data_IF_091570660433
#
_entry.id   IF_091570660433
#
_cell.length_a   1.000
_cell.length_b   1.000
_cell.length_c   1.000
_cell.angle_alpha   90.00
_cell.angle_beta   90.00
_cell.angle_gamma   90.00
#
_symmetry.space_group_name_H-M   'P 1'
#
loop_
_entity.id
_entity.type
_entity.pdbx_description
1 polymer ?
#
# COMPACT_ATOMS: atom_id res chain seq x y z
N UNK A 1 -13.86 3.17 -26.99
CA UNK A 1 -14.59 4.86 -26.76
C UNK A 1 -15.88 4.28 -26.15
N UNK A 2 -16.44 3.76 -25.03
CA UNK A 2 -17.62 4.45 -24.43
C UNK A 2 -17.97 4.20 -22.95
N UNK A 3 -17.62 5.67 -22.78
CA UNK A 3 -17.74 6.34 -21.46
C UNK A 3 -19.49 6.23 -21.23
N UNK A 4 -19.49 5.41 -20.61
CA UNK A 4 -21.02 4.88 -20.08
C UNK A 4 -21.32 6.19 -19.10
N UNK A 5 -21.99 7.03 -19.14
CA UNK A 5 -22.59 8.04 -18.51
C UNK A 5 -23.53 7.92 -17.44
N UNK A 6 -22.73 7.39 -16.32
CA UNK A 6 -23.46 7.07 -14.87
C UNK A 6 -24.57 8.18 -14.49
N UNK A 7 -25.82 8.47 -14.36
CA UNK A 7 -26.31 9.24 -13.70
C UNK A 7 -25.41 10.41 -12.46
N UNK A 8 -25.44 11.36 -12.73
CA UNK A 8 -24.99 12.41 -11.90
C UNK A 8 -25.61 11.76 -10.59
N UNK A 9 -27.14 11.08 -10.04
CA UNK A 9 -27.01 10.81 -8.73
C UNK A 9 -26.25 9.64 -8.43
N UNK A 10 -26.10 8.72 -9.47
CA UNK A 10 -25.41 7.26 -8.65
C UNK A 10 -24.33 7.80 -8.29
N UNK A 11 -23.35 8.54 -9.01
CA UNK A 11 -21.60 9.34 -9.14
C UNK A 11 -21.72 9.81 -7.53
N UNK A 12 -22.63 10.88 -7.47
CA UNK A 12 -23.23 11.53 -6.43
C UNK A 12 -23.40 10.33 -5.01
N UNK A 13 -24.08 9.54 -4.79
CA UNK A 13 -23.78 8.04 -4.18
C UNK A 13 -23.03 7.39 -3.89
N UNK A 14 -22.44 7.10 -4.76
CA UNK A 14 -20.89 6.38 -4.83
C UNK A 14 -20.02 7.73 -3.63
N UNK A 15 -20.04 8.61 -3.96
CA UNK A 15 -19.17 9.61 -3.50
C UNK A 15 -19.50 9.71 -1.88
N UNK A 16 -20.69 10.04 -1.69
CA UNK A 16 -21.70 9.76 -0.39
C UNK A 16 -20.98 8.14 0.19
N UNK A 17 -21.19 7.33 -0.29
CA UNK A 17 -20.63 5.80 0.43
C UNK A 17 -19.66 6.20 0.24
N UNK A 18 -18.78 6.40 -0.33
CA UNK A 18 -17.04 6.35 0.49
C UNK A 18 -16.76 7.35 1.16
N UNK A 19 -17.00 8.63 1.27
CA UNK A 19 -16.63 9.81 1.81
C UNK A 19 -17.37 9.88 3.20
N UNK A 20 -18.71 9.16 3.24
CA UNK A 20 -19.34 9.57 4.09
C UNK A 20 -18.84 8.62 5.62
N UNK A 21 -19.02 7.73 5.77
CA UNK A 21 -18.36 7.17 6.93
C UNK A 21 -16.71 7.75 7.17
N UNK A 22 -15.93 8.11 6.26
CA UNK A 22 -14.53 8.82 6.82
C UNK A 22 -14.91 10.31 7.52
N UNK A 23 -15.90 10.69 6.56
CA UNK A 23 -16.08 11.87 7.18
C UNK A 23 -17.14 12.44 8.31
N UNK A 24 -17.88 11.83 8.51
CA UNK A 24 -18.71 10.93 9.59
C UNK A 24 -18.15 10.56 11.13
N UNK A 25 -16.75 10.28 10.95
CA UNK A 25 -16.08 9.57 11.63
C UNK A 25 -15.11 11.19 12.30
N UNK A 26 -14.19 11.69 11.01
CA UNK A 26 -13.92 12.64 11.52
C UNK A 26 -14.15 14.13 11.91
N UNK A 27 -15.84 13.91 11.84
CA UNK A 27 -16.78 15.26 12.54
C UNK A 27 -16.85 14.72 14.17
N UNK A 28 -16.88 13.69 14.17
CA UNK A 28 -17.01 13.10 15.61
C UNK A 28 -16.15 13.40 16.63
N UNK A 29 -14.81 12.33 15.33
CA UNK A 29 -13.11 11.92 16.55
C UNK A 29 -12.80 12.53 15.67
N UNK A 30 -12.02 13.66 15.30
CA UNK A 30 -10.66 13.06 14.08
C UNK A 30 -9.37 12.42 14.34
N UNK A 31 -9.39 12.84 16.07
CA UNK A 31 -8.29 11.91 16.48
C UNK A 31 -7.92 10.17 16.17
N UNK A 32 -9.67 9.56 16.09
CA UNK A 32 -9.95 8.38 16.03
C UNK A 32 -9.70 8.08 14.32
N UNK A 33 -10.05 8.83 13.72
CA UNK A 33 -9.63 9.07 12.09
C UNK A 33 -8.06 9.07 11.93
N UNK A 34 -7.31 10.26 12.37
CA UNK A 34 -5.83 10.53 12.15
C UNK A 34 -5.53 9.10 12.02
N UNK A 35 -5.93 8.62 13.95
CA UNK A 35 -5.31 7.24 14.15
C UNK A 35 -5.32 5.72 13.13
N UNK A 36 -6.63 5.72 12.68
CA UNK A 36 -7.11 5.06 11.79
C UNK A 36 -6.72 5.31 10.70
N UNK A 37 -6.22 6.82 9.97
CA UNK A 37 -5.36 6.62 8.59
C UNK A 37 -3.96 6.29 8.63
N UNK A 38 -3.27 7.02 9.83
CA UNK A 38 -1.66 6.49 9.85
C UNK A 38 -1.71 4.81 10.26
N UNK A 39 -2.64 4.27 10.54
CA UNK A 39 -2.31 3.06 10.39
C UNK A 39 -2.45 2.44 9.06
N UNK A 40 -3.74 2.70 8.50
CA UNK A 40 -4.15 2.10 7.21
C UNK A 40 -2.61 2.51 6.22
N UNK A 41 -1.96 4.13 6.23
CA UNK A 41 -0.95 4.30 5.94
C UNK A 41 0.21 3.81 5.84
N UNK A 42 0.40 3.53 7.01
CA UNK A 42 2.08 2.68 7.33
C UNK A 42 1.84 1.24 7.25
N UNK A 43 0.69 0.00 7.21
CA UNK A 43 0.63 -0.90 7.11
C UNK A 43 0.30 -0.93 5.28
N UNK A 44 -0.91 -0.15 4.84
CA UNK A 44 -1.03 -0.32 3.64
C UNK A 44 -0.26 -0.04 2.61
N UNK A 45 0.19 0.92 2.95
CA UNK A 45 1.06 1.86 1.06
C UNK A 45 2.63 1.09 1.68
N UNK A 46 3.06 0.59 2.66
CA UNK A 46 4.25 0.32 2.75
C UNK A 46 4.32 -1.48 2.30
N UNK A 47 3.40 -1.93 2.62
CA UNK A 47 3.12 -3.39 2.06
C UNK A 47 3.16 -3.10 0.75
N UNK A 48 1.92 -2.49 0.10
CA UNK A 48 1.85 -2.90 -1.47
C UNK A 48 2.81 -1.71 -1.94
N UNK A 49 3.08 -0.81 -1.65
CA UNK A 49 4.19 0.22 -2.44
C UNK A 49 5.41 -0.07 -2.11
N UNK A 50 6.08 -0.55 -0.88
CA UNK A 50 7.33 -0.91 -0.44
C UNK A 50 7.89 -2.24 -0.72
N UNK A 51 7.12 -3.17 -0.27
CA UNK A 51 6.97 -4.66 -0.24
C UNK A 51 6.54 -5.31 -1.65
N UNK A 52 5.43 -5.29 -1.90
CA UNK A 52 5.11 -6.21 -3.16
C UNK A 52 5.90 -5.65 -4.52
N UNK A 53 5.47 -4.49 -4.69
CA UNK A 53 6.82 -4.33 -6.18
C UNK A 53 8.09 -4.48 -5.42
N UNK A 54 8.68 -4.38 -4.77
CA UNK A 54 10.43 -4.43 -4.68
C UNK A 54 10.66 -6.49 -4.56
N UNK A 55 9.42 -7.24 -4.24
CA UNK A 55 9.39 -8.56 -4.25
C UNK A 55 9.55 -9.42 -5.88
N UNK A 56 8.03 -8.13 -6.69
CA UNK A 56 7.96 -8.20 -8.17
C UNK A 56 8.99 -8.32 -8.56
N UNK A 57 9.82 -6.99 -8.32
CA UNK A 57 11.37 -6.43 -9.25
C UNK A 57 12.12 -7.63 -9.03
N UNK A 58 12.19 -8.04 -7.58
CA UNK A 58 13.15 -9.17 -7.34
C UNK A 58 12.52 -10.44 -7.83
N UNK A 59 11.70 -11.13 -8.39
CA UNK A 59 11.26 -12.05 -8.80
C UNK A 59 11.64 -12.01 -10.71
N UNK A 60 11.04 -11.14 -10.84
CA UNK A 60 11.73 -10.85 -12.22
C UNK A 60 13.29 -11.01 -12.94
N UNK A 61 13.96 -10.18 -12.10
CA UNK A 61 15.25 -10.57 -11.96
C UNK A 61 16.30 -11.63 -11.63
N UNK A 62 15.25 -12.36 -10.76
CA UNK A 62 16.16 -13.13 -10.14
C UNK A 62 15.20 -14.71 -9.87
N UNK A 63 14.13 -14.67 -9.90
CA UNK A 63 13.32 -15.63 -10.12
C UNK A 63 13.37 -16.22 -11.66
N UNK A 64 14.22 -17.39 -11.94
CA UNK A 64 14.49 -17.97 -12.88
C UNK A 64 13.25 -18.45 -13.57
N UNK A 65 13.86 -18.07 -15.16
CA UNK A 65 12.98 -18.76 -16.61
C UNK A 65 12.02 -19.65 -16.17
N UNK A 66 10.46 -19.55 -15.79
CA UNK A 66 9.53 -20.03 -16.29
C UNK A 66 8.95 -20.17 -17.72
N UNK A 67 9.81 -20.98 -18.38
CA UNK A 67 9.85 -21.12 -19.68
C UNK A 67 10.19 -19.82 -20.40
N UNK A 68 10.70 -20.39 -22.10
CA UNK A 68 11.07 -19.29 -22.94
C UNK A 68 10.48 -17.88 -23.19
N UNK A 69 10.36 -17.59 -22.21
CA UNK A 69 9.35 -16.38 -22.38
C UNK A 69 10.77 -15.18 -21.43
N UNK A 70 10.98 -14.55 -22.01
CA UNK A 70 12.12 -14.15 -21.84
C UNK A 70 11.41 -12.29 -21.18
N UNK A 71 11.33 -12.48 -20.05
CA UNK A 71 10.35 -11.48 -19.65
C UNK A 71 11.55 -10.43 -18.90
N UNK A 72 11.85 -10.19 -19.31
CA UNK A 72 13.59 -9.32 -19.36
C UNK A 72 12.26 -7.93 -19.53
N UNK A 73 11.79 -7.68 -18.81
CA UNK A 73 11.35 -5.98 -18.46
C UNK A 73 12.88 -5.27 -18.11
N UNK A 74 13.59 -4.33 -19.17
CA UNK A 74 14.53 -3.70 -18.17
C UNK A 74 14.20 -3.31 -16.99
N UNK A 75 15.14 -2.89 -16.29
CA UNK A 75 15.50 -3.28 -14.71
C UNK A 75 15.58 -1.34 -14.70
N UNK A 76 13.73 -1.85 -14.17
CA UNK A 76 13.27 -0.08 -14.13
C UNK A 76 14.10 0.71 -12.95
N UNK A 77 14.45 0.07 -12.21
CA UNK A 77 15.30 0.77 -10.97
C UNK A 77 16.71 0.35 -10.64
N UNK A 78 17.27 1.24 -11.22
CA UNK A 78 19.07 1.22 -10.61
C UNK A 78 19.47 0.59 -9.04
N UNK A 79 21.04 -0.32 -9.13
CA UNK A 79 21.11 -0.95 -8.02
C UNK A 79 20.66 -2.48 -7.64
N UNK A 80 20.42 -3.17 -8.77
CA UNK A 80 20.41 -4.49 -8.34
C UNK A 80 19.62 -5.28 -6.91
N UNK A 81 20.10 -5.93 -6.43
CA UNK A 81 19.93 -6.28 -5.43
C UNK A 81 19.71 -5.66 -3.87
N UNK A 82 20.71 -4.55 -4.32
CA UNK A 82 20.87 -3.68 -3.02
C UNK A 82 19.99 -2.87 -2.86
N UNK A 83 19.49 -2.34 -3.54
CA UNK A 83 18.27 -1.20 -3.62
C UNK A 83 17.39 -2.15 -3.16
N UNK A 84 16.79 -3.06 -4.42
CA UNK A 84 15.42 -4.00 -3.42
C UNK A 84 15.21 -4.54 -2.03
N UNK A 85 16.52 -5.53 -1.71
CA UNK A 85 17.20 -5.44 -0.38
C UNK A 85 16.82 -4.64 0.66
N UNK A 86 16.98 -3.19 0.46
CA UNK A 86 17.17 -2.05 1.03
C UNK A 86 15.73 -1.28 1.23
N UNK A 87 15.11 -1.25 -0.03
CA UNK A 87 13.53 -1.09 -0.16
C UNK A 87 12.55 -1.68 1.00
N UNK A 88 12.86 -3.28 0.58
CA UNK A 88 12.33 -4.54 1.80
C UNK A 88 12.66 -4.06 3.18
N UNK A 89 13.50 -3.87 3.34
CA UNK A 89 14.06 -3.83 4.95
C UNK A 89 13.76 -2.70 5.74
N UNK A 90 13.47 -1.63 4.94
CA UNK A 90 13.06 -0.32 5.35
C UNK A 90 11.57 -0.15 5.09
N UNK A 91 10.57 -0.92 4.56
CA UNK A 91 9.41 -1.06 4.68
C UNK A 91 8.75 -2.41 5.81
N UNK A 92 9.99 -3.42 6.20
CA UNK A 92 9.76 -4.40 7.03
C UNK A 92 10.18 -3.87 8.61
N UNK A 93 11.35 -2.67 8.51
CA UNK A 93 11.48 -2.10 9.70
C UNK A 93 10.47 -1.07 10.51
N UNK A 94 9.63 -0.16 9.29
CA UNK A 94 9.10 0.75 9.85
C UNK A 94 7.60 0.24 10.87
N UNK A 95 7.25 -0.81 9.42
CA UNK A 95 6.03 -2.04 9.82
C UNK A 95 6.48 -2.50 11.39
N UNK A 96 7.92 -3.28 11.67
CA UNK A 96 8.33 -3.54 12.79
C UNK A 96 8.28 -2.88 14.24
N UNK A 97 8.54 -1.44 13.92
CA UNK A 97 8.28 -0.47 14.85
C UNK A 97 7.42 0.29 15.45
N UNK A 98 6.72 -0.13 14.20
CA UNK A 98 5.18 0.34 14.43
C UNK A 98 4.07 -0.81 15.23
N UNK A 99 4.85 -2.09 14.93
CA UNK A 99 3.87 -2.77 15.50
C UNK A 99 4.04 -3.22 16.52
N UNK A 100 5.44 -2.84 17.11
CA UNK A 100 5.87 -2.90 18.70
C UNK A 100 5.14 -1.75 19.61
N UNK A 101 5.60 -0.71 19.00
CA UNK A 101 5.12 0.41 19.59
C UNK A 101 3.27 0.22 20.11
N UNK A 102 2.36 -0.24 19.04
CA UNK A 102 1.13 -0.74 19.38
C UNK A 102 1.03 -1.81 20.27
N UNK A 103 1.68 -2.94 20.12
CA UNK A 103 1.72 -4.15 20.92
C UNK A 103 1.91 -3.99 21.92
N UNK A 104 2.88 -2.73 22.71
CA UNK A 104 3.12 -2.41 23.60
C UNK A 104 1.75 -1.38 24.68
N UNK A 105 2.03 -1.02 23.42
CA UNK A 105 0.06 0.42 24.09
C UNK A 105 -1.27 -0.63 24.48
N UNK A 106 -0.79 -2.27 24.28
CA UNK A 106 -2.39 -2.86 24.65
C UNK A 106 -1.80 -3.68 25.63
N UNK A 107 -0.60 -3.72 25.99
CA UNK A 107 -0.53 -5.07 26.82
C UNK A 107 -0.24 -4.43 27.86
N UNK A 108 0.47 -2.90 28.29
CA UNK A 108 0.46 -1.99 29.55
C UNK A 108 -0.66 -0.73 29.47
#
# INVERSE_FOLDING_TARGET
PRATERPLRRKAALFGLTLGPPLAVSAYDPSLFFAALDNAGTYGILVLFGIIPAAMAWQQRYGGSLGDIDLVAPAALPGGRVSLAGMAVAAASVIGVETFERFQAVLF
#
